data_IF_275546825023
#
_entry.id   IF_275546825023
#
_cell.length_a   1.000
_cell.length_b   1.000
_cell.length_c   1.000
_cell.angle_alpha   90.00
_cell.angle_beta   90.00
_cell.angle_gamma   90.00
#
_symmetry.space_group_name_H-M   'P 1'
#
loop_
_entity.id
_entity.type
_entity.pdbx_description
1 polymer ?
#
# COMPACT_ATOMS: atom_id res chain seq x y z
N UNK A 1 3.28 -26.94 -17.43
CA UNK A 1 2.42 -26.47 -16.35
C UNK A 1 2.38 -28.04 -15.15
N UNK A 2 2.78 -28.15 -13.63
CA UNK A 2 2.64 -29.03 -12.85
C UNK A 2 1.87 -28.81 -11.58
N UNK A 3 1.53 -30.33 -11.75
CA UNK A 3 0.65 -29.91 -10.10
C UNK A 3 1.15 -29.75 -9.33
N UNK A 4 0.10 -28.67 -8.32
CA UNK A 4 0.86 -28.00 -7.20
C UNK A 4 -0.44 -28.08 -6.02
N UNK A 5 -0.13 -27.78 -4.27
CA UNK A 5 -0.99 -27.03 -3.96
C UNK A 5 -0.61 -25.49 -3.51
N UNK A 6 -1.66 -24.64 -3.67
CA UNK A 6 -1.61 -23.49 -3.09
C UNK A 6 -2.81 -22.96 -2.38
N UNK A 7 -2.16 -21.78 -1.71
CA UNK A 7 -3.76 -20.84 -0.72
C UNK A 7 -3.89 -20.02 -0.96
N UNK A 8 -5.37 -19.98 -1.52
CA UNK A 8 -6.22 -18.57 -2.00
C UNK A 8 -6.16 -17.90 -0.18
N UNK A 9 -6.07 -16.61 -0.42
CA UNK A 9 -5.79 -15.98 0.99
C UNK A 9 -7.07 -14.64 0.91
N UNK A 10 -8.11 -15.31 2.24
CA UNK A 10 -8.97 -13.49 2.16
C UNK A 10 -8.23 -12.76 3.10
N UNK A 11 -8.38 -11.61 2.80
CA UNK A 11 -8.03 -10.57 3.92
C UNK A 11 -9.36 -9.64 4.43
N UNK A 12 -9.08 -9.60 5.65
CA UNK A 12 -10.31 -9.10 6.09
C UNK A 12 -9.85 -7.98 7.17
N UNK A 13 -10.11 -6.89 7.13
CA UNK A 13 -9.90 -5.34 7.97
C UNK A 13 -11.23 -5.34 9.18
N UNK A 14 -10.41 -5.10 10.05
CA UNK A 14 -11.18 -4.40 11.38
C UNK A 14 -10.65 -3.27 12.22
N UNK A 15 -11.45 -1.96 12.45
CA UNK A 15 -10.59 -1.15 13.09
C UNK A 15 -10.90 0.16 12.55
N UNK A 16 -9.91 1.37 13.03
CA UNK A 16 -10.11 2.49 12.59
C UNK A 16 -9.27 3.06 11.37
N UNK A 17 -8.95 3.41 10.51
CA UNK A 17 -8.50 4.33 9.65
C UNK A 17 -6.79 4.19 10.77
N UNK A 18 -5.92 3.80 10.04
CA UNK A 18 -4.72 3.88 10.19
C UNK A 18 -4.40 2.78 11.75
N UNK A 19 -5.29 1.84 12.04
CA UNK A 19 -5.34 1.64 13.53
C UNK A 19 -5.92 0.13 12.77
N UNK A 20 -5.75 -0.47 11.82
CA UNK A 20 -7.00 -1.50 11.90
C UNK A 20 -6.21 -2.74 11.83
N UNK A 21 -6.74 -3.45 12.21
CA UNK A 21 -6.36 -5.22 12.31
C UNK A 21 -6.88 -5.84 11.25
N UNK A 22 -5.59 -6.53 10.48
CA UNK A 22 -5.74 -7.15 9.01
C UNK A 22 -5.83 -8.84 9.84
N UNK A 23 -6.88 -9.53 9.43
CA UNK A 23 -6.71 -10.99 9.70
C UNK A 23 -6.83 -11.68 8.69
N UNK A 24 -6.27 -12.96 8.13
CA UNK A 24 -6.07 -13.71 7.30
C UNK A 24 -6.58 -15.33 6.96
N UNK A 25 -7.41 -15.49 6.51
CA UNK A 25 -8.11 -16.66 6.23
C UNK A 25 -7.43 -17.74 5.04
N UNK A 26 -6.67 -18.75 5.10
CA UNK A 26 -6.12 -19.43 4.26
C UNK A 26 -7.40 -20.68 3.91
N UNK A 27 -7.62 -20.72 2.23
CA UNK A 27 -8.22 -21.29 1.63
C UNK A 27 -7.19 -22.76 0.91
N UNK A 28 -7.16 -23.97 1.10
CA UNK A 28 -5.87 -25.07 0.74
C UNK A 28 -7.50 -24.80 -0.63
N UNK A 29 -6.25 -25.20 -2.08
CA UNK A 29 -6.67 -25.50 -3.29
C UNK A 29 -5.42 -26.47 -3.82
N UNK A 30 -5.67 -27.20 -4.88
CA UNK A 30 -5.25 -28.40 -6.02
C UNK A 30 -5.19 -27.45 -7.43
N UNK A 31 -4.26 -27.07 -8.00
CA UNK A 31 -4.02 -26.11 -8.78
C UNK A 31 -2.64 -26.50 -9.87
N UNK A 32 -2.46 -26.55 -11.03
CA UNK A 32 -1.48 -26.12 -11.92
C UNK A 32 -0.91 -24.96 -12.12
N UNK A 33 0.44 -25.31 -11.69
CA UNK A 33 1.39 -23.25 -11.85
C UNK A 33 2.27 -23.69 -13.32
N UNK A 34 2.04 -22.95 -13.97
CA UNK A 34 3.25 -22.95 -15.05
C UNK A 34 3.52 -21.03 -15.04
N UNK A 35 4.54 -21.02 -15.86
CA UNK A 35 5.15 -19.28 -16.50
C UNK A 35 4.35 -18.75 -17.58
N UNK A 36 4.14 -17.71 -17.04
CA UNK A 36 3.23 -16.50 -17.97
C UNK A 36 3.75 -16.88 -19.65
N UNK A 37 2.91 -16.20 -20.25
CA UNK A 37 3.61 -16.33 -22.17
C UNK A 37 4.11 -15.14 -22.15
N UNK A 38 4.79 -15.23 -23.35
CA UNK A 38 5.50 -13.49 -23.73
C UNK A 38 4.47 -12.51 -24.19
N UNK A 39 3.24 -12.66 -24.48
CA UNK A 39 2.29 -11.93 -24.83
C UNK A 39 1.84 -11.20 -23.98
N UNK A 40 1.15 -12.38 -22.71
CA UNK A 40 0.91 -11.93 -21.47
C UNK A 40 1.39 -10.79 -20.86
N UNK A 41 2.72 -11.16 -20.67
CA UNK A 41 4.25 -10.76 -19.87
C UNK A 41 4.10 -9.33 -20.24
N UNK A 42 3.93 -9.18 -22.09
CA UNK A 42 4.83 -7.46 -22.43
C UNK A 42 2.94 -6.98 -22.44
N UNK A 43 2.31 -7.20 -22.24
CA UNK A 43 0.94 -6.57 -22.03
C UNK A 43 0.50 -6.09 -20.69
N UNK A 44 1.40 -7.12 -19.66
CA UNK A 44 1.29 -6.42 -18.37
C UNK A 44 2.08 -5.84 -17.91
N UNK A 45 3.48 -5.91 -18.78
CA UNK A 45 4.93 -5.07 -18.42
C UNK A 45 4.46 -3.60 -18.71
N UNK A 46 3.30 -3.40 -20.04
CA UNK A 46 3.41 -1.95 -20.18
C UNK A 46 1.98 -1.34 -19.29
N UNK A 47 1.79 -2.19 -18.73
CA UNK A 47 0.87 -1.77 -17.25
C UNK A 47 1.52 -1.41 -16.02
N UNK A 48 2.71 -1.50 -15.94
CA UNK A 48 3.10 -1.60 -14.95
C UNK A 48 3.71 -3.11 -14.12
N UNK A 49 2.88 -4.10 -14.55
CA UNK A 49 2.86 -5.62 -13.58
C UNK A 49 3.98 -6.67 -14.53
N UNK A 50 4.64 -7.06 -13.60
CA UNK A 50 5.55 -8.56 -14.42
C UNK A 50 5.04 -9.74 -13.49
N UNK A 51 3.92 -10.06 -14.30
CA UNK A 51 3.58 -11.63 -14.25
C UNK A 51 4.77 -12.54 -14.24
N UNK A 52 4.90 -13.16 -12.89
CA UNK A 52 5.74 -14.94 -12.71
C UNK A 52 5.28 -15.89 -13.20
N UNK A 53 3.80 -16.27 -12.63
CA UNK A 53 3.14 -17.09 -12.70
C UNK A 53 1.53 -16.92 -13.07
N UNK A 54 0.99 -18.40 -13.57
CA UNK A 54 0.20 -18.25 -13.83
C UNK A 54 -0.52 -20.06 -13.41
N UNK A 55 -1.48 -19.19 -12.17
CA UNK A 55 -2.33 -20.66 -11.33
C UNK A 55 -3.39 -21.25 -12.47
N UNK A 56 -3.99 -22.41 -12.66
CA UNK A 56 -5.18 -22.75 -13.04
C UNK A 56 -5.27 -23.75 -11.78
N UNK A 57 -7.17 -23.63 -11.78
CA UNK A 57 -7.57 -23.84 -10.84
C UNK A 57 -8.91 -23.65 -11.33
N UNK A 58 -9.75 -25.03 -10.38
CA UNK A 58 -10.97 -24.97 -10.58
C UNK A 58 -11.83 -23.52 -10.13
N UNK A 59 -12.92 -23.00 -10.92
CA UNK A 59 -13.22 -21.41 -10.49
C UNK A 59 -14.19 -21.60 -9.28
N UNK A 60 -15.03 -22.60 -8.53
CA UNK A 60 -15.83 -23.24 -7.00
C UNK A 60 -14.60 -22.89 -6.28
N UNK A 61 -13.09 -22.60 -6.51
CA UNK A 61 -11.97 -22.57 -5.71
C UNK A 61 -11.86 -21.25 -5.14
N UNK A 62 -12.19 -19.89 -6.04
CA UNK A 62 -11.82 -18.51 -6.05
C UNK A 62 -13.19 -17.57 -5.98
N UNK A 63 -12.97 -17.11 -4.61
CA UNK A 63 -14.15 -15.93 -4.59
C UNK A 63 -13.59 -14.80 -4.56
N UNK A 64 -13.04 -14.51 -5.37
CA UNK A 64 -12.26 -12.88 -5.25
C UNK A 64 -11.03 -12.81 -4.37
N UNK A 65 -10.19 -13.55 -3.79
CA UNK A 65 -9.04 -13.54 -3.48
C UNK A 65 -7.89 -12.43 -4.05
N UNK A 66 -7.37 -12.16 -3.45
CA UNK A 66 -6.16 -10.99 -4.57
C UNK A 66 -5.02 -11.77 -4.01
N UNK A 67 -4.70 -12.33 -2.93
CA UNK A 67 -3.89 -13.00 -2.61
C UNK A 67 -3.57 -14.46 -2.38
N UNK A 68 -2.47 -15.18 -3.14
CA UNK A 68 -2.42 -17.02 -3.43
C UNK A 68 -0.51 -16.49 -2.57
N UNK A 69 -0.87 -18.09 -2.12
CA UNK A 69 0.89 -18.69 -1.57
C UNK A 69 0.66 -20.14 -2.20
N UNK A 70 2.26 -19.89 -3.15
CA UNK A 70 2.38 -21.30 -4.04
C UNK A 70 3.11 -22.02 -3.00
N UNK A 71 2.66 -23.15 -2.86
CA UNK A 71 3.75 -24.26 -2.16
C UNK A 71 5.11 -24.68 -3.25
N UNK A 72 6.24 -24.45 -3.39
CA UNK A 72 7.31 -24.67 -3.88
C UNK A 72 8.40 -25.47 -3.25
N UNK A 73 9.35 -25.96 -3.86
CA UNK A 73 10.56 -26.75 -3.61
C UNK A 73 11.55 -25.77 -2.50
N UNK A 74 11.33 -24.69 -2.82
CA UNK A 74 12.23 -23.68 -2.29
C UNK A 74 11.12 -22.83 -0.64
N UNK A 75 10.27 -23.09 -0.48
CA UNK A 75 9.35 -22.75 0.34
C UNK A 75 7.59 -22.02 -0.13
N UNK A 76 7.08 -21.47 0.85
CA UNK A 76 5.72 -20.87 0.24
C UNK A 76 6.16 -19.57 -0.07
N UNK A 77 5.36 -19.29 -1.44
CA UNK A 77 6.05 -18.18 -2.62
C UNK A 77 4.79 -17.34 -2.29
N UNK A 78 4.54 -15.98 -1.49
CA UNK A 78 3.65 -15.31 -1.62
C UNK A 78 3.20 -14.53 -2.95
N UNK A 79 2.40 -14.30 -3.33
CA UNK A 79 2.26 -13.85 -4.75
C UNK A 79 0.75 -12.79 -4.65
N UNK A 80 0.75 -11.60 -5.36
CA UNK A 80 -0.47 -11.27 -5.29
C UNK A 80 -1.31 -11.62 -7.15
N UNK A 81 -2.64 -11.42 -7.30
CA UNK A 81 -3.17 -11.91 -7.79
C UNK A 81 -3.91 -10.81 -8.54
N UNK A 82 -3.57 -10.51 -9.90
CA UNK A 82 -3.53 -9.05 -9.96
C UNK A 82 -4.34 -8.93 -11.34
N UNK A 83 -4.70 -10.60 -12.34
CA UNK A 83 -6.43 -10.49 -13.05
C UNK A 83 -6.44 -12.32 -13.17
N UNK A 84 -7.81 -12.49 -13.81
CA UNK A 84 -8.00 -13.50 -13.13
C UNK A 84 -8.93 -13.69 -14.96
N UNK A 85 -8.89 -15.19 -15.40
CA UNK A 85 -9.40 -15.17 -16.99
C UNK A 85 -10.42 -16.53 -16.48
N UNK A 86 -11.62 -16.84 -17.09
CA UNK A 86 -12.30 -17.85 -16.96
C UNK A 86 -12.05 -18.66 -18.15
N UNK A 87 -11.22 -19.50 -18.61
CA UNK A 87 -11.35 -19.99 -19.67
C UNK A 87 -12.50 -21.41 -20.05
N UNK A 88 -13.02 -21.96 -19.17
CA UNK A 88 -14.16 -22.62 -19.35
C UNK A 88 -14.65 -22.72 -18.22
N UNK A 89 -16.22 -23.04 -18.16
CA UNK A 89 -16.90 -23.45 -16.60
C UNK A 89 -16.09 -24.28 -16.17
N UNK A 90 -15.10 -24.89 -15.82
CA UNK A 90 -14.05 -25.63 -14.88
C UNK A 90 -12.50 -25.02 -14.58
N UNK A 91 -12.55 -24.08 -15.48
CA UNK A 91 -10.45 -23.64 -15.83
C UNK A 91 -10.78 -22.56 -15.38
N UNK A 92 -10.46 -21.78 -14.14
CA UNK A 92 -10.08 -20.62 -14.46
C UNK A 92 -8.39 -20.41 -14.00
N UNK A 93 -8.01 -19.15 -14.74
CA UNK A 93 -6.57 -19.07 -14.52
C UNK A 93 -6.44 -17.77 -13.80
N UNK A 94 -5.18 -17.57 -12.63
CA UNK A 94 -5.19 -16.42 -12.07
C UNK A 94 -3.38 -16.32 -12.52
N UNK A 95 -3.18 -15.04 -12.69
CA UNK A 95 -2.24 -14.42 -13.09
C UNK A 95 -1.67 -13.51 -11.90
N UNK A 96 -0.70 -14.04 -11.56
CA UNK A 96 0.44 -14.14 -9.95
C UNK A 96 1.63 -13.00 -10.99
N UNK A 97 1.78 -12.13 -9.41
CA UNK A 97 3.05 -10.96 -9.65
C UNK A 97 3.60 -11.58 -8.26
N UNK A 98 4.62 -11.92 -8.14
CA UNK A 98 5.38 -12.36 -7.07
C UNK A 98 5.68 -11.12 -5.99
N UNK A 99 5.10 -10.80 -5.10
CA UNK A 99 4.95 -10.16 -3.91
C UNK A 99 6.18 -9.38 -3.18
N UNK A 100 6.78 -8.83 -3.41
CA UNK A 100 8.65 -8.24 -3.05
C UNK A 100 7.38 -8.08 -1.68
N UNK A 101 8.16 -8.49 -0.66
CA UNK A 101 8.21 -8.28 0.89
C UNK A 101 8.87 -6.75 1.19
N UNK A 102 10.03 -6.75 0.07
CA UNK A 102 11.12 -4.67 0.56
C UNK A 102 9.94 -3.98 -0.14
N UNK A 103 8.54 -3.85 -1.09
CA UNK A 103 7.66 -3.65 -1.44
C UNK A 103 7.08 -2.51 -0.37
N UNK A 104 6.46 -2.58 0.64
CA UNK A 104 5.91 -2.11 1.88
C UNK A 104 7.27 -1.10 2.27
N UNK A 105 7.35 0.05 1.70
CA UNK A 105 8.34 1.40 1.79
C UNK A 105 7.40 1.96 3.46
N UNK A 106 7.94 1.99 4.52
CA UNK A 106 7.54 2.43 5.52
C UNK A 106 7.72 4.09 5.28
N UNK A 107 7.29 5.17 5.56
CA UNK A 107 7.26 6.14 5.68
C UNK A 107 7.17 6.85 7.12
N UNK A 108 7.77 7.65 7.63
CA UNK A 108 7.60 8.40 8.57
C UNK A 108 7.13 9.75 8.62
N UNK A 109 6.33 9.97 9.55
CA UNK A 109 5.48 11.11 9.21
C UNK A 109 5.80 12.07 10.61
N UNK A 110 5.93 13.04 10.55
CA UNK A 110 5.75 14.23 11.94
C UNK A 110 4.55 15.07 12.14
N UNK A 111 4.17 14.82 12.85
CA UNK A 111 2.93 15.76 13.40
C UNK A 111 2.42 15.92 14.56
N UNK A 112 2.26 16.96 15.17
CA UNK A 112 1.82 17.41 16.35
C UNK A 112 2.65 16.77 17.50
N UNK A 113 3.88 17.11 17.40
CA UNK A 113 5.02 16.52 17.93
C UNK A 113 5.17 15.26 17.87
N UNK A 114 4.47 14.19 17.20
CA UNK A 114 4.84 12.63 17.52
C UNK A 114 5.49 12.26 15.93
N UNK A 115 6.35 11.49 16.05
CA UNK A 115 6.39 10.69 14.90
C UNK A 115 6.30 9.55 14.83
N UNK A 116 5.28 9.06 13.96
CA UNK A 116 4.66 8.22 13.58
C UNK A 116 4.92 7.57 12.24
N UNK A 117 5.34 6.22 12.43
CA UNK A 117 5.44 5.14 11.51
C UNK A 117 4.30 4.60 10.70
N UNK A 118 4.43 4.90 9.26
CA UNK A 118 3.29 4.41 8.17
C UNK A 118 3.86 2.89 7.28
N UNK A 119 2.99 2.00 7.67
CA UNK A 119 2.96 0.90 6.42
C UNK A 119 1.75 0.96 5.63
N UNK A 120 2.34 0.49 4.60
CA UNK A 120 1.17 -0.32 3.62
C UNK A 120 0.87 1.59 2.79
N UNK A 121 1.36 2.51 3.23
CA UNK A 121 1.52 3.62 1.95
C UNK A 121 2.32 3.38 0.97
N UNK A 122 1.90 4.66 0.09
CA UNK A 122 2.96 4.20 -1.35
C UNK A 122 3.10 5.73 -1.74
N UNK A 123 4.36 6.14 -2.65
CA UNK A 123 4.00 7.61 -2.99
C UNK A 123 3.37 7.04 -4.55
N UNK A 124 2.58 8.38 -4.91
CA UNK A 124 2.60 8.64 -6.35
C UNK A 124 2.87 9.85 -6.60
N UNK A 125 3.78 10.10 -7.79
CA UNK A 125 3.95 11.59 -8.23
C UNK A 125 4.82 11.26 -9.22
N UNK A 126 4.23 12.72 -10.24
CA UNK A 126 4.90 12.67 -11.72
C UNK A 126 6.48 13.70 -11.04
N UNK A 127 7.22 13.20 -11.50
CA UNK A 127 8.52 14.33 -11.96
C UNK A 127 8.15 15.12 -13.54
N UNK A 128 6.78 15.69 -13.17
CA UNK A 128 6.07 16.49 -14.26
C UNK A 128 7.22 17.76 -13.96
N UNK A 129 7.87 17.96 -15.02
CA UNK A 129 8.89 18.90 -15.46
C UNK A 129 7.60 20.19 -16.32
N UNK A 130 7.57 21.21 -15.53
CA UNK A 130 6.74 22.47 -16.10
C UNK A 130 7.74 22.96 -16.85
N UNK A 131 7.30 23.20 -18.35
CA UNK A 131 8.72 24.13 -18.90
C UNK A 131 8.06 25.65 -19.10
N UNK A 132 8.47 26.29 -17.89
CA UNK A 132 8.20 28.00 -18.82
C UNK A 132 9.00 28.49 -19.72
N UNK A 133 8.33 29.30 -20.33
CA UNK A 133 9.26 30.23 -20.85
C UNK A 133 10.91 31.22 -20.51
N UNK A 134 11.10 31.13 -19.24
CA UNK A 134 12.11 31.26 -18.31
C UNK A 134 12.85 30.38 -17.68
N UNK A 135 12.55 28.75 -17.93
CA UNK A 135 13.22 27.44 -17.63
C UNK A 135 12.53 26.98 -16.95
N UNK A 136 12.82 25.44 -16.88
CA UNK A 136 12.45 24.53 -15.89
C UNK A 136 12.39 24.49 -14.74
N UNK A 137 11.14 24.97 -14.17
CA UNK A 137 10.39 24.82 -12.84
C UNK A 137 10.29 23.31 -12.69
N UNK A 138 11.37 22.63 -11.92
CA UNK A 138 10.82 21.37 -11.15
C UNK A 138 9.28 21.33 -10.11
N UNK A 139 8.39 21.25 -10.72
CA UNK A 139 7.19 21.46 -9.79
C UNK A 139 7.21 19.50 -8.70
N UNK A 140 8.19 19.58 -7.80
CA UNK A 140 8.52 18.34 -6.91
C UNK A 140 7.46 17.97 -5.82
N UNK A 141 6.12 17.88 -6.35
CA UNK A 141 5.11 18.05 -5.86
C UNK A 141 4.90 15.99 -5.65
N UNK A 142 5.01 15.40 -4.67
CA UNK A 142 4.56 13.88 -4.55
C UNK A 142 3.18 13.79 -3.67
N UNK A 143 2.68 13.07 -3.98
CA UNK A 143 1.20 12.48 -3.55
C UNK A 143 1.87 10.89 -2.83
N UNK A 144 1.75 10.97 -1.36
CA UNK A 144 1.88 10.08 -0.41
C UNK A 144 -0.19 9.38 -0.29
N UNK A 145 -0.01 8.31 -0.87
CA UNK A 145 -1.34 7.75 -0.59
C UNK A 145 -1.25 6.89 0.23
N UNK A 146 -2.22 6.81 1.79
CA UNK A 146 -2.65 6.46 2.98
C UNK A 146 -3.84 5.30 1.96
N UNK A 147 -4.18 4.41 1.66
CA UNK A 147 -5.15 3.56 1.55
C UNK A 147 -5.67 3.09 2.66
N UNK A 148 -7.35 2.64 2.93
CA UNK A 148 -7.71 2.25 3.86
C UNK A 148 -7.19 0.92 4.62
N UNK A 149 -6.18 0.09 4.29
CA UNK A 149 -5.82 -0.98 4.95
C UNK A 149 -4.53 -0.46 5.15
N UNK A 150 -3.80 1.26 5.46
CA UNK A 150 -2.72 1.52 6.13
C UNK A 150 -2.60 1.50 7.37
N UNK A 151 -1.78 1.26 7.91
CA UNK A 151 -1.19 1.29 9.77
C UNK A 151 -0.27 2.44 9.87
N UNK A 152 -0.79 2.67 11.45
CA UNK A 152 0.23 3.69 11.71
C UNK A 152 0.56 3.74 12.91
N UNK A 153 1.74 3.65 13.47
CA UNK A 153 2.08 3.26 14.81
C UNK A 153 3.12 4.67 15.20
N UNK A 154 2.97 4.97 16.50
CA UNK A 154 3.66 5.78 17.55
C UNK A 154 4.75 5.06 18.61
N UNK A 155 5.98 4.66 18.81
CA UNK A 155 6.33 4.62 19.44
C UNK A 155 6.47 2.66 19.67
N UNK A 156 5.68 2.72 18.45
CA UNK A 156 4.75 1.05 18.21
C UNK A 156 3.64 0.32 18.84
N UNK A 157 2.94 1.94 19.19
CA UNK A 157 1.75 1.43 19.41
C UNK A 157 0.85 1.70 18.08
N UNK A 158 -0.33 0.91 17.81
CA UNK A 158 -1.18 1.94 16.58
C UNK A 158 -1.61 2.62 17.30
N UNK A 159 -1.99 3.54 16.17
CA UNK A 159 -2.80 4.62 16.39
C UNK A 159 -3.38 4.76 15.09
N UNK A 160 -4.95 5.12 15.31
CA UNK A 160 -6.22 5.51 14.62
C UNK A 160 -5.87 7.43 13.86
N UNK A 161 -5.91 7.15 12.52
CA UNK A 161 -6.52 9.03 11.74
C UNK A 161 -7.92 9.61 12.40
N UNK A 162 -7.29 10.96 13.19
CA UNK A 162 -8.51 11.69 12.91
C UNK A 162 -8.26 12.77 12.47
N UNK A 163 -8.76 13.92 11.91
CA UNK A 163 -9.37 14.70 10.86
C UNK A 163 -8.56 15.64 11.84
N UNK A 164 -8.50 16.86 11.26
CA UNK A 164 -7.85 18.15 12.42
C UNK A 164 -8.55 18.55 13.53
N UNK A 165 -9.92 18.88 12.92
CA UNK A 165 -11.06 19.45 14.08
C UNK A 165 -11.57 18.32 14.85
N UNK A 166 -11.39 17.09 14.88
CA UNK A 166 -11.87 16.41 15.59
C UNK A 166 -10.93 15.96 16.88
N UNK A 167 -9.33 15.51 16.06
CA UNK A 167 -8.14 15.51 17.33
C UNK A 167 -7.88 16.98 17.94
N UNK A 168 -7.78 18.08 17.39
CA UNK A 168 -8.34 19.01 17.75
C UNK A 168 -9.07 18.57 19.12
N UNK A 169 -10.17 18.53 19.05
CA UNK A 169 -11.72 18.45 20.18
C UNK A 169 -11.47 17.25 21.32
N UNK A 170 -10.09 16.55 21.13
CA UNK A 170 -10.04 15.32 21.79
C UNK A 170 -9.10 15.85 23.01
N UNK A 171 -9.52 15.47 24.30
CA UNK A 171 -8.99 15.63 25.74
C UNK A 171 -7.60 14.89 25.36
N UNK A 172 -6.40 15.15 26.01
CA UNK A 172 -4.72 14.83 26.12
C UNK A 172 -4.86 13.48 26.07
N UNK A 173 -5.58 12.68 26.66
CA UNK A 173 -5.76 11.08 27.42
C UNK A 173 -6.20 10.58 25.77
N UNK A 174 -7.53 10.71 24.66
CA UNK A 174 -7.80 10.17 24.22
C UNK A 174 -7.06 10.67 22.40
N UNK A 175 -6.23 11.43 22.55
CA UNK A 175 -5.35 11.62 21.57
C UNK A 175 -4.27 11.06 21.54
N UNK A 176 -3.40 10.62 22.61
CA UNK A 176 -2.81 9.32 22.59
C UNK A 176 -2.94 8.32 21.45
N UNK A 177 -4.08 7.92 21.54
CA UNK A 177 -4.69 6.55 20.77
C UNK A 177 -4.86 7.27 19.22
N UNK A 178 -4.83 8.35 18.87
CA UNK A 178 -5.03 8.94 17.12
C UNK A 178 -3.58 9.93 16.81
N UNK A 179 -3.86 10.32 15.44
CA UNK A 179 -2.71 11.14 14.62
C UNK A 179 -3.71 11.99 13.98
N UNK A 180 -3.04 13.00 14.20
CA UNK A 180 -3.65 13.94 12.60
C UNK A 180 -2.29 14.45 11.87
N UNK A 181 -3.15 14.82 10.61
CA UNK A 181 -2.12 15.30 9.50
C UNK A 181 -2.78 16.62 9.37
N UNK A 182 -1.79 17.80 9.50
CA UNK A 182 -1.92 19.45 9.36
C UNK A 182 -1.13 20.06 8.35
N UNK A 183 -1.06 21.01 8.27
CA UNK A 183 0.02 22.14 7.05
C UNK A 183 1.91 21.88 7.92
N UNK A 184 1.54 21.94 9.52
CA UNK A 184 2.61 21.85 9.88
C UNK A 184 3.47 20.81 10.35
N UNK A 185 2.64 19.67 9.10
CA UNK A 185 3.36 18.36 9.11
C UNK A 185 4.25 18.11 8.11
N UNK A 186 5.28 17.16 8.15
CA UNK A 186 6.19 16.39 6.90
C UNK A 186 6.46 15.16 7.07
N UNK A 187 6.76 14.75 5.94
CA UNK A 187 7.11 13.51 5.79
C UNK A 187 8.04 13.22 5.27
N UNK A 188 9.10 11.71 5.39
CA UNK A 188 9.92 10.87 4.63
C UNK A 188 9.95 9.86 4.33
N UNK A 189 10.35 8.83 3.29
CA UNK A 189 10.91 7.77 2.91
C UNK A 189 12.01 7.24 3.72
N UNK A 190 11.57 6.09 4.20
CA UNK A 190 11.95 5.29 5.45
C UNK A 190 11.38 5.37 6.38
N UNK A 191 12.33 4.09 7.54
CA UNK A 191 11.82 4.53 9.02
C UNK A 191 12.85 5.09 9.19
N UNK A 192 12.54 6.55 10.04
CA UNK A 192 13.55 7.29 10.25
C UNK A 192 13.15 7.83 12.00
N UNK A 193 14.29 7.29 12.41
CA UNK A 193 14.05 7.90 14.00
C UNK A 193 14.30 9.10 14.60
N UNK A 194 14.86 9.99 14.00
CA UNK A 194 14.65 10.99 14.46
C UNK A 194 13.66 11.77 15.02
N UNK A 195 13.54 13.15 15.74
CA UNK A 195 12.64 13.57 16.58
C UNK A 195 12.67 14.50 16.43
N UNK A 196 13.75 15.11 15.41
CA UNK A 196 13.89 16.78 14.93
C UNK A 196 13.07 16.97 14.29
N UNK A 197 13.28 18.43 13.96
CA UNK A 197 12.19 19.60 12.93
C UNK A 197 12.51 19.31 11.90
N UNK A 198 11.69 19.66 10.67
CA UNK A 198 11.65 19.50 9.33
C UNK A 198 13.37 19.57 8.42
N UNK A 199 13.50 20.99 9.16
CA UNK A 199 15.18 21.32 8.94
C UNK A 199 16.05 20.51 9.20
N UNK A 200 16.08 20.05 10.25
CA UNK A 200 16.99 18.94 10.88
C UNK A 200 17.08 17.77 10.17
N UNK A 201 15.73 17.14 9.87
CA UNK A 201 15.70 16.00 8.99
C UNK A 201 15.63 16.22 7.37
N UNK A 202 15.51 17.23 7.03
CA UNK A 202 15.66 17.73 5.24
C UNK A 202 17.12 17.57 5.10
N UNK A 203 18.15 18.32 6.22
CA UNK A 203 19.46 18.12 5.70
C UNK A 203 20.16 16.91 5.90
N UNK A 204 19.52 16.16 6.43
CA UNK A 204 20.27 14.42 6.77
C UNK A 204 19.23 13.39 5.80
N UNK A 205 18.53 13.84 5.18
CA UNK A 205 17.79 12.84 4.22
C UNK A 205 17.22 13.32 3.10
N UNK A 206 17.60 12.90 1.62
CA UNK A 206 16.75 13.58 0.50
C UNK A 206 15.56 13.70 0.36
N UNK A 207 14.59 12.33 0.91
CA UNK A 207 13.48 12.42 0.60
C UNK A 207 12.04 12.87 1.50
N UNK A 208 12.30 14.07 1.57
CA UNK A 208 11.81 14.75 3.10
C UNK A 208 10.49 15.74 2.38
N UNK A 209 9.52 15.62 2.77
CA UNK A 209 8.76 16.74 2.05
C UNK A 209 7.57 17.10 2.84
N UNK A 210 7.14 18.74 2.64
CA UNK A 210 6.13 19.68 3.98
C UNK A 210 4.99 19.03 2.95
N UNK A 211 3.95 18.89 4.12
CA UNK A 211 2.54 18.74 3.44
C UNK A 211 1.99 19.65 3.12
N UNK A 212 1.35 19.80 2.00
CA UNK A 212 0.92 20.79 1.21
C UNK A 212 -0.68 20.62 1.36
N UNK A 213 -1.18 19.63 1.40
CA UNK A 213 -2.67 19.12 1.55
C UNK A 213 -3.17 18.16 1.77
N UNK A 214 -4.14 18.01 2.56
CA UNK A 214 -4.43 16.78 2.98
C UNK A 214 -5.75 16.45 2.28
N UNK A 215 -6.18 15.63 1.43
CA UNK A 215 -7.85 15.28 1.38
C UNK A 215 -8.06 13.86 1.42
N UNK A 216 -9.39 13.44 2.25
CA UNK A 216 -9.89 12.10 2.43
C UNK A 216 -10.75 11.90 1.14
N UNK A 217 -10.42 10.98 0.41
CA UNK A 217 -11.44 10.17 -1.23
C UNK A 217 -12.17 9.57 -0.79
N UNK A 218 -12.96 8.71 -1.58
CA UNK A 218 -13.84 8.01 -1.34
C UNK A 218 -14.12 7.88 -2.82
N UNK A 219 -14.44 6.77 -2.84
CA UNK A 219 -14.67 6.25 -4.42
C UNK A 219 -16.18 5.32 -4.54
N UNK A 220 -17.04 5.98 -3.50
CA UNK A 220 -18.69 5.84 -3.52
C UNK A 220 -18.76 5.00 -2.96
N UNK A 221 -17.82 4.14 -2.36
CA UNK A 221 -18.32 3.15 -0.89
C UNK A 221 -17.52 3.89 0.12
N UNK A 222 -17.63 3.29 1.54
CA UNK A 222 -17.58 3.71 2.95
C UNK A 222 -15.86 2.32 2.89
N UNK A 223 -16.10 1.06 2.24
CA UNK A 223 -15.01 0.41 1.80
C UNK A 223 -13.92 1.00 0.85
N UNK A 224 -13.56 1.99 0.40
CA UNK A 224 -12.88 2.66 0.00
C UNK A 224 -12.22 4.24 -0.58
N UNK A 225 -12.45 4.37 1.15
CA UNK A 225 -11.80 5.67 1.61
C UNK A 225 -10.22 5.48 2.01
N UNK A 226 -9.62 6.28 1.05
CA UNK A 226 -8.29 6.84 1.38
C UNK A 226 -7.84 7.73 1.80
N UNK A 227 -6.41 8.69 2.17
CA UNK A 227 -5.89 9.64 2.67
C UNK A 227 -5.02 9.79 1.11
N UNK A 228 -5.13 10.91 0.48
CA UNK A 228 -3.74 11.72 -0.21
C UNK A 228 -3.64 12.69 0.44
N UNK A 229 -2.14 12.54 0.86
CA UNK A 229 -1.37 13.75 1.41
C UNK A 229 -0.50 14.26 0.38
N UNK A 230 -0.58 15.65 -0.04
CA UNK A 230 0.38 16.38 -1.06
C UNK A 230 1.59 16.96 -0.02
N UNK A 231 2.74 16.51 -1.20
CA UNK A 231 3.92 17.06 -0.15
C UNK A 231 4.61 17.49 -1.37
N UNK A 232 5.47 18.79 -0.73
CA UNK A 232 6.70 19.32 -1.44
C UNK A 232 7.79 19.52 -0.45
#
# INVERSE_FOLDING_TARGET
MVDATAKLISVTYAGQLGAMTRSETATTIFCKVGSVDRREFYAAYNSGFKPEFRVTTDPINYSGQGIIDLETPGGTLRCDIYRTYQKSADVLELWCVRKNPQAEKVFTLWSQGKVIKLAGAYLTGSDAQERTDTGKIALDAVTLVLPQTFQAFVAGKAVAYARPKAYAAMGTTAQADYFTIDASSFFAVGDIASTGKFQEVNAQFDDVYRVQAVALKNRGTPDTEYLEVIGK
#
